data_IF_354439070472
#
_entry.id   IF_354439070472
#
_cell.length_a   1.000
_cell.length_b   1.000
_cell.length_c   1.000
_cell.angle_alpha   90.00
_cell.angle_beta   90.00
_cell.angle_gamma   90.00
#
_symmetry.space_group_name_H-M   'P 1'
#
loop_
_entity.id
_entity.type
_entity.pdbx_description
1 polymer ?
#
# COMPACT_ATOMS: atom_id res chain seq x y z
N UNK A 1 86.52 -28.73 -11.79
CA UNK A 1 85.19 -28.35 -11.33
C UNK A 1 84.98 -29.99 -11.00
N UNK A 2 84.83 -30.51 -9.84
CA UNK A 2 84.68 -32.17 -9.64
C UNK A 2 82.98 -32.09 -9.31
N UNK A 3 82.53 -32.93 -10.46
CA UNK A 3 81.11 -33.56 -10.23
C UNK A 3 81.02 -35.16 -9.03
N UNK A 4 80.44 -34.29 -8.15
CA UNK A 4 80.51 -35.59 -6.91
C UNK A 4 79.51 -36.28 -7.92
N UNK A 5 79.58 -37.31 -8.16
CA UNK A 5 78.14 -38.58 -8.31
C UNK A 5 77.73 -38.71 -7.05
N UNK A 6 75.84 -39.17 -6.95
CA UNK A 6 75.55 -39.50 -5.65
C UNK A 6 75.94 -41.15 -5.30
N UNK A 7 76.41 -41.61 -6.53
CA UNK A 7 77.56 -42.79 -6.34
C UNK A 7 78.72 -42.93 -5.10
N UNK A 8 79.15 -41.61 -4.91
CA UNK A 8 80.54 -41.53 -3.93
C UNK A 8 80.06 -41.60 -2.58
N UNK A 9 78.89 -41.45 -2.21
CA UNK A 9 78.44 -41.32 -0.86
C UNK A 9 78.62 -42.11 0.15
N UNK A 10 79.80 -42.18 1.76
CA UNK A 10 79.32 -43.00 2.55
C UNK A 10 77.75 -43.76 2.63
N UNK A 11 77.48 -45.08 3.11
CA UNK A 11 76.20 -45.52 4.04
C UNK A 11 75.57 -44.47 4.93
N UNK A 12 76.80 -43.79 5.69
CA UNK A 12 75.97 -42.39 6.83
C UNK A 12 75.97 -41.46 5.68
N UNK A 13 76.42 -41.14 5.27
CA UNK A 13 76.34 -39.99 3.94
C UNK A 13 75.01 -39.95 3.50
N UNK A 14 74.32 -41.13 2.93
CA UNK A 14 73.00 -41.67 2.34
C UNK A 14 72.04 -41.67 3.39
N UNK A 15 71.82 -42.33 4.48
CA UNK A 15 71.22 -41.98 5.39
C UNK A 15 70.97 -40.46 5.73
N UNK A 16 71.97 -40.03 6.33
CA UNK A 16 71.79 -38.41 5.98
C UNK A 16 70.76 -37.96 5.71
N UNK A 17 71.43 -37.92 4.01
CA UNK A 17 70.69 -37.20 3.02
C UNK A 17 69.15 -37.85 3.13
N UNK A 18 69.18 -38.94 3.31
CA UNK A 18 67.45 -39.78 2.75
C UNK A 18 66.64 -39.30 4.43
N UNK A 19 67.56 -38.74 5.71
CA UNK A 19 66.58 -38.19 6.75
C UNK A 19 66.24 -36.91 6.44
N UNK A 20 67.18 -35.80 5.58
CA UNK A 20 67.01 -34.83 5.06
C UNK A 20 66.12 -34.61 4.40
N UNK A 21 65.74 -35.70 3.17
CA UNK A 21 64.44 -35.22 2.47
C UNK A 21 63.55 -35.57 2.59
N UNK A 22 63.45 -36.67 3.55
CA UNK A 22 62.25 -37.59 4.58
C UNK A 22 61.65 -36.26 5.69
N UNK A 23 62.83 -35.49 5.88
CA UNK A 23 62.37 -33.99 6.98
C UNK A 23 61.76 -32.98 6.24
N UNK A 24 62.18 -32.81 5.27
CA UNK A 24 61.56 -31.81 3.90
C UNK A 24 60.51 -32.04 3.54
N UNK A 25 60.45 -33.72 3.32
CA UNK A 25 58.94 -33.80 3.04
C UNK A 25 57.91 -33.83 3.61
N UNK A 26 57.95 -33.94 5.03
CA UNK A 26 57.08 -33.50 6.24
C UNK A 26 56.89 -32.58 6.18
N UNK A 27 58.04 -31.33 6.38
CA UNK A 27 57.57 -30.47 6.49
C UNK A 27 57.03 -29.63 4.88
N UNK A 28 57.55 -29.77 4.05
CA UNK A 28 56.17 -29.69 2.57
C UNK A 28 54.44 -29.99 2.93
N UNK A 29 54.37 -31.36 3.80
CA UNK A 29 53.37 -32.34 3.44
C UNK A 29 52.08 -31.43 4.78
N UNK A 30 53.38 -31.09 5.80
CA UNK A 30 52.79 -29.82 6.89
C UNK A 30 52.58 -28.12 6.10
N UNK A 31 53.18 -27.92 5.72
CA UNK A 31 52.76 -26.31 5.10
C UNK A 31 51.37 -27.14 4.38
N UNK A 32 51.52 -27.69 3.10
CA UNK A 32 50.72 -27.49 2.49
C UNK A 32 49.06 -28.17 2.96
N UNK A 33 49.61 -28.96 4.07
CA UNK A 33 47.87 -29.61 5.05
C UNK A 33 47.09 -28.20 5.75
N UNK A 34 48.06 -27.16 6.24
CA UNK A 34 47.45 -26.01 7.09
C UNK A 34 47.15 -25.21 5.68
N UNK A 35 47.81 -24.88 4.59
CA UNK A 35 47.24 -23.94 3.27
C UNK A 35 45.85 -24.49 2.97
N UNK A 36 45.97 -26.21 2.92
CA UNK A 36 44.51 -26.43 2.30
C UNK A 36 43.40 -25.95 3.51
N UNK A 37 43.56 -26.34 4.84
CA UNK A 37 42.77 -25.98 6.21
C UNK A 37 42.44 -24.62 6.08
N UNK A 38 43.31 -23.58 5.99
CA UNK A 38 43.25 -21.89 5.60
C UNK A 38 42.23 -21.44 4.48
N UNK A 39 42.43 -22.36 3.32
CA UNK A 39 42.00 -22.13 2.08
C UNK A 39 40.23 -22.91 2.56
N UNK A 40 40.00 -23.66 3.15
CA UNK A 40 38.96 -24.20 3.46
C UNK A 40 37.94 -23.43 4.33
N UNK A 41 38.58 -22.69 5.53
CA UNK A 41 38.31 -21.73 6.33
C UNK A 41 38.01 -20.34 5.48
N UNK A 42 38.27 -20.03 4.63
CA UNK A 42 38.20 -18.78 4.30
C UNK A 42 37.65 -18.83 2.94
N UNK A 43 37.20 -20.00 2.20
CA UNK A 43 35.97 -19.89 1.89
C UNK A 43 34.60 -20.18 2.32
N UNK A 44 34.71 -20.81 3.71
CA UNK A 44 33.39 -20.92 4.24
C UNK A 44 33.13 -19.48 4.95
N UNK A 45 33.89 -18.98 5.08
CA UNK A 45 33.76 -17.35 5.76
C UNK A 45 33.40 -16.20 4.37
N UNK A 46 33.49 -16.56 3.43
CA UNK A 46 33.14 -16.09 1.96
C UNK A 46 31.74 -16.59 2.03
N UNK A 47 31.37 -17.86 1.85
CA UNK A 47 30.34 -18.30 1.84
C UNK A 47 28.99 -17.76 2.95
N UNK A 48 29.33 -17.78 3.84
CA UNK A 48 28.45 -16.99 5.05
C UNK A 48 28.41 -15.58 4.89
N UNK A 49 29.37 -14.60 4.32
CA UNK A 49 28.92 -13.24 4.36
C UNK A 49 28.27 -12.60 2.42
N UNK A 50 28.63 -13.97 2.17
CA UNK A 50 27.54 -13.78 0.90
C UNK A 50 26.22 -13.85 1.44
N UNK A 51 25.91 -15.17 1.90
CA UNK A 51 24.48 -15.47 2.74
C UNK A 51 23.96 -14.63 2.94
N UNK A 52 25.16 -13.68 3.98
CA UNK A 52 24.03 -12.45 5.00
C UNK A 52 24.08 -11.30 4.00
N UNK A 53 24.78 -11.08 3.11
CA UNK A 53 24.66 -10.15 2.36
C UNK A 53 23.48 -10.16 1.44
N UNK A 54 23.41 -11.38 1.36
CA UNK A 54 21.98 -12.01 0.01
C UNK A 54 20.69 -12.13 1.15
N UNK A 55 20.83 -12.28 2.35
CA UNK A 55 19.44 -12.18 3.67
C UNK A 55 19.44 -10.57 3.67
N UNK A 56 20.20 -10.01 3.87
CA UNK A 56 19.99 -8.27 4.10
C UNK A 56 19.62 -7.53 2.64
N UNK A 57 19.52 -8.03 1.53
CA UNK A 57 19.13 -7.78 0.08
C UNK A 57 17.35 -7.89 0.30
N UNK A 58 17.57 -9.21 0.33
CA UNK A 58 15.95 -9.93 0.82
C UNK A 58 14.90 -9.22 1.30
N UNK A 59 15.56 -9.12 2.57
CA UNK A 59 14.66 -8.58 3.77
C UNK A 59 14.82 -6.75 3.59
N UNK A 60 15.90 -6.29 2.73
CA UNK A 60 15.73 -4.75 2.46
C UNK A 60 14.70 -4.95 1.11
N UNK A 61 14.57 -5.72 0.26
CA UNK A 61 13.62 -5.63 -0.75
C UNK A 61 11.84 -5.78 0.20
N UNK A 62 12.19 -6.37 0.76
CA UNK A 62 10.59 -7.12 1.32
C UNK A 62 9.68 -5.74 2.38
N UNK A 63 10.71 -5.80 2.79
CA UNK A 63 10.62 -4.07 3.80
C UNK A 63 9.84 -2.99 3.01
N UNK A 64 10.99 -2.74 2.14
CA UNK A 64 10.84 -1.54 0.71
C UNK A 64 9.30 -1.84 0.08
N UNK A 65 9.05 -3.26 -0.12
CA UNK A 65 7.89 -3.40 -0.71
C UNK A 65 6.59 -3.00 -0.14
N UNK A 66 6.76 -3.64 1.31
CA UNK A 66 6.16 -3.56 2.23
C UNK A 66 5.34 -1.93 2.02
N UNK A 67 6.94 -1.37 2.58
CA UNK A 67 6.46 0.53 2.57
C UNK A 67 5.75 1.10 1.79
N UNK A 68 6.05 0.70 0.00
CA UNK A 68 5.29 1.12 -0.93
C UNK A 68 3.65 0.51 -0.72
N UNK A 69 3.29 -0.79 -0.27
CA UNK A 69 1.34 -1.19 -0.52
C UNK A 69 1.37 -0.49 0.70
N UNK A 70 2.24 -0.20 1.76
CA UNK A 70 1.47 0.62 3.05
C UNK A 70 1.23 2.05 2.66
N UNK A 71 1.76 3.07 2.11
CA UNK A 71 1.54 4.59 1.33
C UNK A 71 0.61 4.40 0.15
N UNK A 72 0.50 3.35 -0.43
CA UNK A 72 -0.38 3.26 -1.38
C UNK A 72 -2.00 3.09 -0.90
N UNK A 73 -1.80 2.15 0.50
CA UNK A 73 -3.08 1.71 1.12
C UNK A 73 -3.68 2.97 1.61
N UNK A 74 -2.65 3.70 2.64
CA UNK A 74 -2.95 5.15 3.44
C UNK A 74 -3.18 6.10 2.25
N UNK A 75 -3.08 5.83 0.93
CA UNK A 75 -3.68 6.88 -0.15
C UNK A 75 -5.04 6.79 -0.16
N UNK A 76 -5.24 5.30 -0.71
CA UNK A 76 -6.92 4.70 -0.12
C UNK A 76 -7.66 5.13 0.54
N UNK A 77 -6.99 4.59 1.78
CA UNK A 77 -7.65 5.49 2.92
C UNK A 77 -7.86 6.84 3.34
N UNK A 78 -7.07 7.79 2.65
CA UNK A 78 -7.92 8.82 2.63
C UNK A 78 -9.04 9.26 1.80
N UNK A 79 -9.42 8.68 1.10
CA UNK A 79 -10.57 8.50 -0.08
C UNK A 79 -11.90 8.63 1.25
N UNK A 80 -11.48 6.70 1.28
CA UNK A 80 -12.78 6.18 2.51
C UNK A 80 -12.88 7.07 3.53
N UNK A 81 -12.16 7.66 3.82
CA UNK A 81 -12.30 8.77 5.67
C UNK A 81 -12.97 9.67 4.86
N UNK A 82 -12.44 10.39 3.54
CA UNK A 82 -13.54 11.20 3.25
C UNK A 82 -14.93 10.96 2.79
N UNK A 83 -15.14 9.76 2.65
CA UNK A 83 -16.55 9.24 2.23
C UNK A 83 -17.45 9.15 3.29
N UNK A 84 -16.71 8.35 4.43
CA UNK A 84 -17.26 8.41 5.77
C UNK A 84 -17.87 9.63 6.28
N UNK A 85 -16.64 10.42 6.55
CA UNK A 85 -16.49 11.76 6.83
C UNK A 85 -18.17 12.87 6.15
N UNK A 86 -18.11 12.60 4.56
CA UNK A 86 -19.43 13.12 3.94
C UNK A 86 -20.69 12.62 4.44
N UNK A 87 -20.46 10.84 5.03
CA UNK A 87 -21.89 10.34 5.33
C UNK A 87 -21.99 11.00 6.94
N UNK A 88 -21.21 10.48 7.58
CA UNK A 88 -21.46 11.33 8.98
C UNK A 88 -22.02 12.84 9.16
N UNK A 89 -20.72 13.56 8.21
CA UNK A 89 -21.29 14.84 8.40
C UNK A 89 -22.97 15.40 8.06
N UNK A 90 -22.55 14.67 6.73
CA UNK A 90 -24.12 15.34 5.59
C UNK A 90 -25.14 14.42 5.53
N UNK A 91 -25.17 13.10 5.48
CA UNK A 91 -26.28 11.92 5.12
C UNK A 91 -26.62 11.72 6.62
N UNK A 92 -25.97 11.44 8.02
CA UNK A 92 -26.25 11.28 9.16
C UNK A 92 -26.79 12.50 9.76
N UNK A 93 -26.44 14.00 9.27
CA UNK A 93 -26.71 15.66 9.38
C UNK A 93 -26.52 15.87 11.02
N UNK A 94 -25.43 15.55 10.63
CA UNK A 94 -24.20 16.35 12.37
C UNK A 94 -23.77 17.72 12.08
N UNK A 95 -23.78 18.02 10.65
CA UNK A 95 -23.32 19.05 10.48
C UNK A 95 -24.95 19.87 10.25
N UNK A 96 -25.74 19.54 11.03
CA UNK A 96 -27.29 20.08 10.44
C UNK A 96 -27.60 19.61 11.92
N UNK A 97 -26.90 19.44 12.93
CA UNK A 97 -27.55 19.16 14.29
C UNK A 97 -28.80 18.46 14.22
N UNK A 98 -28.89 17.28 13.22
CA UNK A 98 -29.85 16.32 13.11
C UNK A 98 -28.83 15.00 13.84
N UNK A 99 -30.03 13.74 13.80
CA UNK A 99 -29.02 12.50 14.51
C UNK A 99 -30.41 11.43 13.49
N UNK A 100 -29.84 11.61 12.08
CA UNK A 100 -30.81 10.41 11.00
C UNK A 100 -30.57 9.01 11.31
N UNK A 101 -29.41 8.81 12.29
CA UNK A 101 -28.94 7.26 12.52
C UNK A 101 -30.08 7.01 13.38
N UNK A 102 -30.37 7.84 14.34
CA UNK A 102 -31.31 7.71 15.55
C UNK A 102 -32.90 7.48 15.26
N UNK A 103 -33.30 8.39 14.11
CA UNK A 103 -33.98 8.45 13.21
C UNK A 103 -34.56 7.98 11.89
N UNK A 104 -34.00 7.06 11.60
CA UNK A 104 -33.65 5.89 10.05
C UNK A 104 -35.16 5.59 9.57
N UNK A 105 -36.15 5.71 10.54
CA UNK A 105 -37.04 5.52 10.03
C UNK A 105 -38.18 6.63 9.23
N UNK A 106 -37.34 7.74 9.44
CA UNK A 106 -37.62 9.12 8.80
C UNK A 106 -37.23 8.87 7.39
N UNK A 107 -36.64 7.81 7.25
CA UNK A 107 -35.61 7.94 5.76
C UNK A 107 -36.74 7.14 4.77
N UNK A 108 -37.20 7.62 4.23
CA UNK A 108 -38.48 6.87 3.73
C UNK A 108 -38.66 7.00 1.80
N UNK A 109 -38.22 8.12 1.46
CA UNK A 109 -37.49 8.72 0.37
C UNK A 109 -36.11 9.35 0.12
N UNK A 110 -36.02 9.32 -1.39
CA UNK A 110 -34.82 9.66 -1.76
C UNK A 110 -34.37 9.28 -3.03
N UNK A 111 -33.41 9.61 -3.55
CA UNK A 111 -32.69 9.49 -4.47
C UNK A 111 -31.68 8.57 -4.73
N UNK A 112 -31.30 7.42 -4.78
CA UNK A 112 -29.89 6.85 -4.72
C UNK A 112 -28.87 6.50 -6.17
N UNK A 113 -29.96 6.87 -7.11
CA UNK A 113 -29.47 5.88 -8.53
C UNK A 113 -27.94 6.46 -9.14
N UNK A 114 -26.57 6.82 -8.14
CA UNK A 114 -25.53 6.92 -8.34
C UNK A 114 -25.08 5.18 -8.07
N UNK A 115 -25.26 5.16 -7.24
CA UNK A 115 -24.99 3.13 -7.31
C UNK A 115 -25.87 2.52 -7.88
N UNK A 116 -26.54 2.89 -8.97
CA UNK A 116 -26.84 2.03 -10.33
C UNK A 116 -25.42 2.21 -11.12
N UNK A 117 -24.73 3.67 -10.98
CA UNK A 117 -23.88 3.69 -11.92
C UNK A 117 -22.55 3.20 -11.25
N UNK A 118 -22.10 3.07 -10.03
CA UNK A 118 -21.40 2.06 -9.62
C UNK A 118 -21.48 0.79 -9.87
N UNK A 119 -22.69 0.22 -9.52
CA UNK A 119 -22.56 -1.58 -9.99
C UNK A 119 -22.56 -2.03 -11.13
N UNK A 120 -23.33 -1.17 -12.22
CA UNK A 120 -23.60 -1.43 -13.34
C UNK A 120 -22.65 -1.13 -14.95
N UNK A 121 -22.05 0.42 -13.79
CA UNK A 121 -21.00 1.08 -15.00
C UNK A 121 -21.90 1.26 -16.04
N UNK A 122 -22.73 2.24 -16.11
CA UNK A 122 -23.74 2.25 -17.31
C UNK A 122 -24.49 3.61 -16.52
N UNK A 123 -24.94 4.96 -17.28
CA UNK A 123 -25.94 6.01 -17.14
C UNK A 123 -27.23 5.37 -18.35
N UNK A 124 -27.06 4.28 -18.89
CA UNK A 124 -28.49 4.13 -19.20
C UNK A 124 -30.21 4.00 -17.79
N UNK A 125 -30.86 4.18 -18.45
CA UNK A 125 -32.11 3.92 -17.82
C UNK A 125 -32.48 2.48 -17.07
N UNK A 126 -31.12 1.72 -16.35
CA UNK A 126 -31.25 0.61 -15.64
C UNK A 126 -32.22 1.08 -13.89
N UNK A 127 -32.90 0.35 -14.14
CA UNK A 127 -34.08 0.85 -12.34
C UNK A 127 -34.27 2.07 -12.77
N UNK A 128 -35.03 2.59 -13.64
CA UNK A 128 -35.45 3.92 -14.45
C UNK A 128 -34.59 4.75 -13.83
N UNK A 129 -33.79 5.08 -13.54
CA UNK A 129 -32.92 5.65 -13.37
C UNK A 129 -32.43 7.22 -14.70
N UNK A 130 -32.42 8.46 -13.92
CA UNK A 130 -32.62 9.41 -14.63
C UNK A 130 -30.84 10.40 -13.85
N UNK A 131 -30.09 10.72 -14.77
CA UNK A 131 -28.87 11.42 -14.61
C UNK A 131 -28.96 12.58 -14.79
N UNK A 132 -27.85 14.03 -14.23
CA UNK A 132 -27.76 15.08 -14.62
C UNK A 132 -27.01 14.89 -16.00
N UNK A 133 -27.26 16.34 -16.96
CA UNK A 133 -27.01 16.25 -18.06
C UNK A 133 -25.23 16.18 -17.38
N UNK A 134 -24.29 15.90 -18.81
CA UNK A 134 -22.99 15.41 -18.41
C UNK A 134 -22.40 14.13 -17.78
N UNK A 135 -23.12 13.33 -17.50
CA UNK A 135 -23.39 12.18 -16.70
C UNK A 135 -22.54 11.12 -17.29
N UNK A 136 -23.24 11.15 -18.21
CA UNK A 136 -22.61 10.19 -19.74
C UNK A 136 -21.60 10.12 -20.34
N UNK A 137 -21.38 11.65 -20.61
CA UNK A 137 -19.94 11.60 -21.20
C UNK A 137 -18.84 11.57 -19.83
N UNK A 138 -18.87 11.90 -19.23
CA UNK A 138 -18.06 11.84 -18.09
C UNK A 138 -18.01 10.20 -17.52
N UNK A 139 -18.93 9.70 -17.56
CA UNK A 139 -18.76 7.84 -17.44
C UNK A 139 -18.08 7.62 -18.16
N UNK A 140 -18.12 8.08 -19.74
CA UNK A 140 -17.50 7.45 -20.72
C UNK A 140 -15.88 7.74 -20.57
N UNK A 141 -15.81 9.24 -20.40
CA UNK A 141 -14.67 9.68 -20.16
C UNK A 141 -13.68 8.83 -18.86
N UNK A 142 -14.54 8.40 -17.72
CA UNK A 142 -13.34 7.44 -16.84
C UNK A 142 -13.56 6.01 -17.32
N UNK A 143 -14.53 5.57 -17.94
CA UNK A 143 -14.32 4.26 -18.84
C UNK A 143 -12.94 3.89 -19.72
N UNK A 144 -12.79 4.90 -20.24
CA UNK A 144 -11.53 5.12 -20.89
C UNK A 144 -10.19 5.62 -20.31
N UNK A 145 -10.21 6.42 -19.43
CA UNK A 145 -9.20 6.49 -18.17
C UNK A 145 -8.50 5.16 -17.76
N UNK A 146 -9.65 4.40 -17.26
CA UNK A 146 -9.89 3.61 -16.49
C UNK A 146 -8.67 2.24 -17.53
N UNK A 147 -9.29 2.21 -18.49
CA UNK A 147 -8.74 1.49 -19.54
C UNK A 147 -7.72 1.52 -19.69
N UNK A 148 -6.83 2.69 -19.95
CA UNK A 148 -5.47 3.66 -20.49
C UNK A 148 -4.72 2.84 -19.45
N UNK A 149 -5.24 2.55 -17.83
CA UNK A 149 -4.36 2.39 -17.17
C UNK A 149 -4.23 0.96 -16.71
N UNK A 150 -5.04 -0.19 -17.15
CA UNK A 150 -5.07 -1.32 -17.33
C UNK A 150 -5.91 -2.05 -16.39
N UNK A 151 -6.81 -1.16 -15.28
CA UNK A 151 -7.67 -1.66 -14.50
C UNK A 151 -9.43 -1.70 -14.99
N UNK A 152 -10.23 -1.93 -13.75
CA UNK A 152 -11.56 -1.86 -14.59
C UNK A 152 -11.91 -0.80 -13.34
N UNK A 153 -13.45 -0.17 -13.84
CA UNK A 153 -14.30 0.65 -13.09
C UNK A 153 -14.60 -0.02 -11.73
N UNK A 154 -14.65 -1.41 -12.00
CA UNK A 154 -15.11 -2.00 -10.90
C UNK A 154 -14.14 -2.30 -9.72
N UNK A 155 -12.32 -2.25 -9.97
CA UNK A 155 -11.17 -2.93 -9.18
C UNK A 155 -11.47 -0.72 -8.59
N UNK A 156 -11.85 0.45 -9.79
CA UNK A 156 -11.12 1.36 -9.23
C UNK A 156 -12.70 1.83 -8.05
N UNK A 157 -13.88 1.53 -8.51
CA UNK A 157 -15.12 1.25 -7.16
C UNK A 157 -14.44 0.63 -5.57
N UNK A 158 -14.09 -0.72 -6.57
CA UNK A 158 -13.39 -1.53 -5.48
C UNK A 158 -12.55 -0.95 -4.53
N UNK A 159 -11.89 -0.08 -4.45
CA UNK A 159 -11.14 0.63 -3.59
C UNK A 159 -11.63 1.12 -2.42
N UNK A 160 -13.04 1.79 -2.29
CA UNK A 160 -13.85 2.36 -1.97
C UNK A 160 -15.11 1.51 -1.19
N UNK A 161 -15.67 1.02 -2.08
CA UNK A 161 -16.61 0.05 -1.89
C UNK A 161 -16.23 -1.53 -1.91
N UNK A 162 -17.24 -2.54 -1.17
CA UNK A 162 -17.24 -4.10 -0.83
C UNK A 162 -18.28 -4.04 -1.36
N UNK A 163 -18.23 -4.53 -3.21
CA UNK A 163 -19.56 -4.87 -3.68
C UNK A 163 -19.98 -6.11 -3.08
N UNK A 164 -19.66 -7.08 -2.41
CA UNK A 164 -20.19 -7.69 -1.68
C UNK A 164 -21.21 -7.14 -1.04
N UNK A 165 -20.92 -6.18 -0.08
CA UNK A 165 -22.01 -5.50 0.74
C UNK A 165 -22.92 -4.55 0.60
N UNK A 166 -22.99 -3.73 -1.12
CA UNK A 166 -23.64 -2.99 -1.78
C UNK A 166 -24.27 -3.40 -3.12
N UNK A 167 -23.80 -5.11 -3.44
CA UNK A 167 -24.70 -5.39 -4.71
C UNK A 167 -25.81 -5.51 -4.45
N UNK A 168 -26.78 -5.65 -3.65
CA UNK A 168 -28.24 -5.85 -3.20
C UNK A 168 -28.80 -4.56 -2.50
N UNK A 169 -27.68 -3.41 -2.83
CA UNK A 169 -28.73 -1.79 -2.24
C UNK A 169 -29.93 -1.93 -3.32
N UNK A 170 -30.64 -0.96 -2.01
CA UNK A 170 -31.94 -1.03 -3.03
C UNK A 170 -31.68 0.68 -4.04
N UNK A 171 -31.95 0.74 -5.00
CA UNK A 171 -31.93 1.78 -5.99
C UNK A 171 -33.04 2.27 -6.36
N UNK A 172 -33.28 3.74 -5.80
CA UNK A 172 -34.25 4.33 -5.81
C UNK A 172 -34.15 5.49 -6.81
N UNK A 173 -34.99 5.73 -8.31
CA UNK A 173 -35.08 6.24 -9.05
C UNK A 173 -35.77 7.73 -8.83
N UNK A 174 -35.33 8.83 -9.22
CA UNK A 174 -35.70 10.34 -8.72
C UNK A 174 -37.16 10.16 -8.72
N UNK A 175 -38.04 9.04 -9.66
CA UNK A 175 -39.84 9.16 -9.27
C UNK A 175 -40.07 8.55 -8.02
N UNK A 176 -39.23 7.91 -7.85
CA UNK A 176 -39.42 7.07 -5.95
C UNK A 176 -39.57 7.97 -5.07
N UNK A 177 -38.71 9.36 -5.27
CA UNK A 177 -38.55 10.28 -4.06
C UNK A 177 -39.27 11.05 -3.71
N UNK A 178 -40.88 10.86 -3.86
CA UNK A 178 -42.25 10.60 -3.43
C UNK A 178 -42.82 9.55 -2.32
N UNK A 179 -41.68 8.93 -1.97
CA UNK A 179 -41.99 8.02 -1.25
C UNK A 179 -43.11 6.60 -2.00
N UNK A 180 -42.46 6.39 -3.01
CA UNK A 180 -43.18 5.18 -4.05
C UNK A 180 -43.08 6.03 -5.75
N UNK A 181 -42.67 4.88 -6.36
CA UNK A 181 -42.50 4.79 -7.39
C UNK A 181 -43.10 4.10 -8.55
N UNK A 182 -43.07 4.34 -9.57
CA UNK A 182 -43.62 3.30 -10.92
C UNK A 182 -43.27 1.55 -10.57
N UNK A 183 -44.85 0.24 -10.48
CA UNK A 183 -44.33 -0.75 -10.34
C UNK A 183 -44.01 -1.11 -9.30
N UNK A 184 -43.68 -0.19 -8.62
CA UNK A 184 -43.53 -0.76 -6.85
C UNK A 184 -44.26 -0.03 -5.79
N UNK A 185 -44.46 -0.52 -4.61
CA UNK A 185 -45.89 -0.27 -3.81
C UNK A 185 -45.04 0.84 -2.90
N UNK A 186 -46.03 1.92 -2.51
CA UNK A 186 -45.06 2.88 -1.72
C UNK A 186 -44.73 2.45 -0.47
N UNK A 187 -44.96 1.16 0.40
CA UNK A 187 -44.63 0.56 1.39
C UNK A 187 -43.18 -0.31 0.95
N UNK A 188 -43.09 -0.58 0.08
CA UNK A 188 -41.56 -1.45 -0.68
C UNK A 188 -40.77 -0.53 -0.95
N UNK A 189 -41.33 0.86 -1.44
CA UNK A 189 -40.04 1.71 -1.98
C UNK A 189 -39.94 2.57 -0.45
N UNK A 190 -40.52 2.95 0.53
CA UNK A 190 -40.29 3.62 1.33
C UNK A 190 -38.95 2.74 2.79
N UNK A 191 -39.70 1.32 2.82
CA UNK A 191 -38.72 0.02 3.40
C UNK A 191 -37.24 -0.33 2.21
N UNK A 192 -37.51 0.18 1.35
CA UNK A 192 -35.84 0.22 0.00
C UNK A 192 -35.51 0.98 0.88
N UNK A 193 -35.78 2.54 0.64
CA UNK A 193 -35.23 3.35 1.29
C UNK A 193 -34.37 3.38 3.14
N UNK A 194 -35.25 2.81 3.47
CA UNK A 194 -34.99 2.64 5.10
C UNK A 194 -33.92 1.67 5.37
N UNK A 195 -33.71 0.53 4.63
CA UNK A 195 -32.26 -0.43 3.96
C UNK A 195 -31.18 0.20 3.78
N UNK A 196 -31.63 0.97 2.62
CA UNK A 196 -30.32 1.39 2.50
C UNK A 196 -29.48 2.01 3.07
N UNK A 197 -30.06 3.15 4.00
CA UNK A 197 -30.05 4.12 4.85
C UNK A 197 -29.49 3.68 6.25
N UNK A 198 -30.03 2.14 6.44
CA UNK A 198 -29.24 1.45 7.72
C UNK A 198 -28.23 0.47 7.30
N UNK A 199 -27.94 0.56 5.91
CA UNK A 199 -26.75 0.15 5.36
C UNK A 199 -25.93 0.45 5.39
N UNK A 200 -26.08 1.75 4.57
CA UNK A 200 -25.23 2.31 4.15
C UNK A 200 -24.55 3.52 5.53
N UNK A 201 -25.43 3.44 6.32
CA UNK A 201 -24.98 4.08 8.08
C UNK A 201 -24.24 2.72 8.79
N UNK A 202 -24.55 1.90 8.62
CA UNK A 202 -23.49 0.30 9.46
C UNK A 202 -22.53 0.26 8.65
N UNK A 203 -22.36 0.63 7.18
CA UNK A 203 -21.20 0.63 6.99
C UNK A 203 -20.24 1.45 6.49
N UNK A 204 -20.35 2.73 5.63
CA UNK A 204 -19.80 3.73 5.26
C UNK A 204 -19.60 5.04 6.41
N UNK A 205 -20.90 4.70 7.35
CA UNK A 205 -21.03 5.77 8.67
C UNK A 205 -20.02 4.88 9.72
N UNK A 206 -19.80 3.64 9.67
CA UNK A 206 -18.91 3.10 10.68
C UNK A 206 -17.85 3.61 10.53
N UNK A 207 -17.46 3.87 12.38
CA UNK A 207 -16.37 4.80 12.86
C UNK A 207 -14.70 3.97 12.23
N UNK A 208 -14.66 2.89 11.78
CA UNK A 208 -13.52 2.42 10.82
C UNK A 208 -13.68 2.24 9.53
N UNK A 209 -14.86 2.78 8.66
CA UNK A 209 -14.59 2.74 7.40
C UNK A 209 -13.37 3.33 6.74
N UNK A 210 -12.75 3.20 6.06
CA UNK A 210 -11.56 3.77 5.67
C UNK A 210 -11.47 2.93 4.01
N UNK A 211 -12.42 3.04 3.75
CA UNK A 211 -12.58 2.13 2.18
C UNK A 211 -12.43 0.61 2.17
N UNK A 212 -12.64 0.09 1.48
CA UNK A 212 -11.93 -1.47 0.74
C UNK A 212 -10.68 -2.28 -0.08
N UNK A 213 -9.69 -1.37 0.06
CA UNK A 213 -9.27 -1.35 -1.15
C UNK A 213 -8.08 -3.03 -0.77
N UNK A 214 -7.79 -2.77 0.71
CA UNK A 214 -6.99 -3.80 1.60
C UNK A 214 -7.83 -5.03 0.86
N UNK A 215 -9.31 -5.45 1.02
CA UNK A 215 -9.74 -5.96 0.39
C UNK A 215 -9.74 -6.36 -0.60
N UNK A 216 -9.34 -5.49 -1.63
CA UNK A 216 -10.14 -5.94 -3.22
C UNK A 216 -9.08 -6.71 -4.11
N UNK A 217 -9.42 -7.00 -5.17
CA UNK A 217 -8.74 -7.90 -6.07
C UNK A 217 -7.63 -6.84 -6.55
N UNK A 218 -7.87 -5.38 -6.48
CA UNK A 218 -6.68 -4.58 -6.67
C UNK A 218 -5.02 -4.50 -5.99
N UNK A 219 -5.57 -4.68 -4.72
CA UNK A 219 -4.49 -4.66 -4.08
C UNK A 219 -3.58 -6.04 -3.98
N UNK A 220 -4.61 -7.32 -4.17
CA UNK A 220 -3.45 -8.20 -4.34
C UNK A 220 -2.31 -8.10 -5.87
N UNK A 221 -3.08 -7.53 -6.44
CA UNK A 221 -2.69 -7.65 -8.17
C UNK A 221 -1.54 -6.61 -7.59
N UNK A 222 -1.52 -5.21 -7.02
CA UNK A 222 -0.62 -4.35 -6.80
C UNK A 222 0.68 -4.96 -5.84
N UNK A 223 0.29 -5.97 -5.19
CA UNK A 223 1.38 -6.68 -4.33
C UNK A 223 2.25 -7.16 -4.72
N UNK A 224 1.20 -8.42 -5.67
CA UNK A 224 1.99 -9.25 -6.82
C UNK A 224 3.08 -8.33 -7.77
N UNK A 225 2.08 -7.70 -8.64
CA UNK A 225 3.35 -6.19 -9.32
C UNK A 225 4.54 -6.22 -8.28
N UNK A 226 4.48 -5.56 -7.40
CA UNK A 226 5.65 -5.04 -6.53
C UNK A 226 6.48 -6.26 -6.10
N UNK A 227 5.96 -7.63 -5.62
CA UNK A 227 6.93 -8.48 -5.37
C UNK A 227 7.54 -8.86 -6.78
N UNK A 228 6.92 -9.19 -7.74
CA UNK A 228 7.66 -9.77 -8.98
C UNK A 228 8.32 -8.48 -9.59
N UNK A 229 8.76 -6.98 -9.27
CA UNK A 229 9.32 -6.72 -10.01
C UNK A 229 8.43 -5.63 -11.10
N UNK A 230 7.48 -5.46 -11.02
CA UNK A 230 7.06 -4.62 -11.99
C UNK A 230 6.25 -3.05 -11.45
N UNK A 231 7.35 -2.21 -11.63
CA UNK A 231 7.07 -1.09 -10.66
C UNK A 231 6.15 -0.32 -11.56
N UNK A 232 6.56 0.07 -12.81
CA UNK A 232 5.63 0.93 -13.74
C UNK A 232 4.44 0.62 -13.83
N UNK A 233 3.61 -0.41 -13.72
CA UNK A 233 1.96 -0.53 -13.43
C UNK A 233 1.44 0.22 -12.28
N UNK A 234 2.75 -0.03 -11.24
CA UNK A 234 2.06 0.35 -10.03
C UNK A 234 2.09 1.78 -9.86
N UNK A 235 3.41 2.32 -10.29
CA UNK A 235 3.73 3.45 -10.52
C UNK A 235 2.34 4.97 -11.85
N UNK A 236 2.21 4.09 -12.21
CA UNK A 236 1.27 4.66 -13.47
C UNK A 236 -0.47 4.69 -13.03
N UNK A 237 -0.79 3.30 -11.78
CA UNK A 237 -1.72 3.84 -11.23
C UNK A 237 -1.79 4.33 -10.08
N UNK A 238 -0.75 4.61 -9.53
CA UNK A 238 -1.17 5.90 -8.18
C UNK A 238 -1.04 6.66 -9.14
N UNK A 239 -0.16 7.69 -9.99
CA UNK A 239 -0.49 8.39 -10.38
C UNK A 239 -2.17 8.93 -10.88
N UNK A 240 -2.40 8.05 -11.70
CA UNK A 240 -3.94 8.01 -12.21
C UNK A 240 -4.86 8.08 -10.98
N UNK A 241 -5.02 6.74 -10.32
CA UNK A 241 -5.77 7.37 -8.82
C UNK A 241 -5.88 8.65 -8.80
N UNK A 242 -4.97 9.30 -8.15
CA UNK A 242 -4.97 10.60 -7.35
C UNK A 242 -5.35 11.59 -8.82
N UNK A 243 -4.85 11.53 -9.86
CA UNK A 243 -4.77 12.48 -10.55
C UNK A 243 -5.94 12.91 -11.40
N UNK A 244 -6.80 11.18 -11.89
CA UNK A 244 -7.81 10.59 -12.79
C UNK A 244 -9.35 10.27 -11.90
N UNK A 245 -8.99 8.68 -11.06
CA UNK A 245 -9.96 7.60 -10.56
C UNK A 245 -10.86 8.86 -9.55
N UNK A 246 -9.97 9.70 -8.32
CA UNK A 246 -10.56 10.13 -7.13
C UNK A 246 -11.29 11.26 -8.11
N UNK A 247 -11.12 12.69 -8.29
CA UNK A 247 -11.76 13.38 -8.88
C UNK A 247 -13.24 12.68 -10.02
N UNK A 248 -12.45 12.01 -10.50
CA UNK A 248 -14.30 11.60 -11.64
C UNK A 248 -15.03 10.63 -10.69
N UNK A 249 -14.34 9.93 -9.47
CA UNK A 249 -14.81 9.26 -8.37
C UNK A 249 -16.02 10.56 -7.65
N UNK A 250 -15.29 11.55 -7.06
CA UNK A 250 -16.00 13.14 -6.98
C UNK A 250 -16.65 13.33 -7.73
N UNK A 251 -16.58 13.56 -8.88
CA UNK A 251 -17.81 14.18 -10.24
C UNK A 251 -18.41 13.68 -10.21
N UNK A 252 -19.01 12.37 -10.04
CA UNK A 252 -20.07 11.09 -9.72
C UNK A 252 -20.82 11.40 -9.29
N UNK A 253 -20.51 11.83 -8.18
CA UNK A 253 -21.35 12.10 -6.79
C UNK A 253 -21.56 13.82 -6.40
N UNK A 254 -20.83 14.15 -7.31
CA UNK A 254 -21.55 16.05 -7.48
C UNK A 254 -22.48 15.76 -8.56
N UNK A 255 -22.90 15.02 -9.70
CA UNK A 255 -23.83 15.28 -10.18
C UNK A 255 -24.94 14.22 -9.77
N UNK A 256 -24.51 12.65 -9.28
CA UNK A 256 -25.79 11.92 -8.75
C UNK A 256 -25.24 11.81 -7.35
N UNK A 257 -25.75 12.61 -6.71
CA UNK A 257 -25.68 12.71 -4.69
C UNK A 257 -27.10 11.70 -4.64
N UNK A 258 -26.41 11.15 -3.58
CA UNK A 258 -27.83 10.27 -2.88
C UNK A 258 -28.60 11.51 -2.13
N UNK A 259 -29.64 11.75 -2.45
CA UNK A 259 -30.81 12.37 -1.29
C UNK A 259 -31.85 11.72 -0.26
N UNK A 260 -31.68 11.93 0.95
CA UNK A 260 -32.15 11.21 1.77
C UNK A 260 -33.72 12.48 2.42
N UNK A 261 -34.89 12.33 2.15
CA UNK A 261 -36.24 12.71 2.39
C UNK A 261 -36.84 12.08 3.59
N UNK A 262 -37.87 12.54 3.62
CA UNK A 262 -38.82 12.14 4.76
C UNK A 262 -40.20 12.67 4.21
N UNK A 263 -41.08 11.55 4.17
CA UNK A 263 -42.50 12.07 3.51
C UNK A 263 -42.95 13.20 4.76
N UNK A 264 -44.00 14.12 4.09
CA UNK A 264 -44.95 14.32 5.10
C UNK A 264 -46.45 14.04 4.42
N UNK A 265 -46.95 13.15 5.44
CA UNK A 265 -47.80 12.74 5.37
C UNK A 265 -48.86 13.94 5.51
N UNK A 266 -49.78 13.56 4.79
CA UNK A 266 -51.26 14.48 4.37
C UNK A 266 -50.40 15.56 3.50
N UNK A 267 -49.25 15.64 2.93
CA UNK A 267 -48.86 16.87 2.51
C UNK A 267 -49.49 16.14 0.77
N UNK A 268 -49.80 16.98 -0.05
CA UNK A 268 -49.59 16.75 -1.26
C UNK A 268 -49.47 18.37 -2.52
N UNK A 269 -48.94 17.94 -3.78
CA UNK A 269 -48.23 18.88 -4.46
C UNK A 269 -47.48 20.12 -3.71
N UNK A 270 -48.14 21.12 -4.38
CA UNK A 270 -47.60 22.24 -3.04
C UNK A 270 -47.87 22.80 -1.65
N UNK A 271 -48.84 22.04 -1.30
CA UNK A 271 -49.49 21.97 0.18
C UNK A 271 -48.84 21.41 1.18
N UNK A 272 -47.66 21.89 1.44
CA UNK A 272 -46.81 21.70 2.42
C UNK A 272 -46.05 22.38 3.44
N UNK A 273 -45.80 21.37 4.85
CA UNK A 273 -45.10 22.79 5.86
C UNK A 273 -44.47 23.63 5.14
N UNK A 274 -44.11 25.02 5.62
CA UNK A 274 -42.88 26.37 5.22
C UNK A 274 -41.96 25.59 5.29
N UNK A 275 -40.71 26.04 4.72
CA UNK A 275 -39.47 25.63 4.74
C UNK A 275 -38.86 25.85 6.11
N UNK A 276 -39.04 27.09 6.18
CA UNK A 276 -38.28 27.62 7.79
C UNK A 276 -39.83 28.27 8.25
N UNK A 277 -40.42 27.76 9.23
CA UNK A 277 -41.61 28.53 10.16
C UNK A 277 -40.90 29.62 11.18
N UNK A 278 -41.47 30.41 11.22
CA UNK A 278 -41.18 31.83 12.52
C UNK A 278 -41.58 31.33 13.21
N UNK A 279 -40.78 31.60 14.38
CA UNK A 279 -41.00 31.44 15.99
C UNK A 279 -41.86 31.11 16.47
N UNK A 280 -42.77 32.11 16.49
CA UNK A 280 -44.06 32.37 16.61
C UNK A 280 -44.94 31.53 16.11
N UNK A 281 -44.65 31.14 14.43
CA UNK A 281 -45.73 30.48 14.16
C UNK A 281 -45.32 28.63 13.99
N UNK A 282 -44.31 28.20 14.68
CA UNK A 282 -43.29 26.69 15.23
C UNK A 282 -44.66 25.98 15.42
N UNK A 283 -45.12 26.15 16.74
CA UNK A 283 -45.79 25.41 17.54
C UNK A 283 -47.77 25.24 16.71
N UNK A 284 -48.06 26.07 16.02
CA UNK A 284 -49.18 26.54 15.26
C UNK A 284 -48.95 25.11 13.83
N UNK A 285 -47.58 25.22 13.12
CA UNK A 285 -47.63 24.62 12.16
C UNK A 285 -46.80 22.97 12.35
N UNK A 286 -46.24 22.64 13.49
CA UNK A 286 -45.96 21.48 14.28
C UNK A 286 -47.44 20.91 14.44
N UNK A 287 -48.43 21.53 15.00
CA UNK A 287 -49.67 21.33 15.52
C UNK A 287 -50.43 20.77 14.32
N UNK A 288 -50.68 21.78 13.40
CA UNK A 288 -51.29 21.60 11.66
C UNK A 288 -50.80 20.17 11.21
N UNK A 289 -49.36 19.80 11.50
CA UNK A 289 -49.09 18.85 10.52
C UNK A 289 -49.08 17.45 11.24
N UNK A 290 -49.10 17.43 12.90
CA UNK A 290 -48.74 16.41 13.72
C UNK A 290 -48.29 15.52 12.91
N UNK A 291 -47.07 15.58 12.60
CA UNK A 291 -46.10 14.40 12.52
C UNK A 291 -44.53 14.66 12.82
N UNK A 292 -44.32 13.67 13.50
CA UNK A 292 -42.91 13.30 14.23
C UNK A 292 -41.53 13.92 13.74
N UNK A 293 -41.97 13.40 12.28
CA UNK A 293 -40.82 13.86 11.61
C UNK A 293 -40.99 15.43 11.16
N UNK A 294 -42.21 16.21 11.10
CA UNK A 294 -42.03 16.99 10.86
C UNK A 294 -41.10 18.34 12.26
N UNK A 295 -42.00 17.78 13.22
CA UNK A 295 -41.52 18.01 14.77
C UNK A 295 -39.94 17.98 15.14
N UNK A 296 -39.32 17.00 14.32
CA UNK A 296 -38.55 16.65 14.22
C UNK A 296 -37.33 17.98 13.56
N UNK A 297 -37.64 18.05 12.41
CA UNK A 297 -37.13 18.73 11.61
C UNK A 297 -37.04 20.50 11.87
N UNK A 298 -37.94 20.58 12.42
CA UNK A 298 -38.41 22.28 13.18
C UNK A 298 -37.74 22.50 14.31
N UNK A 299 -37.48 21.28 15.13
CA UNK A 299 -36.56 21.11 16.26
C UNK A 299 -35.20 21.31 16.35
N UNK A 300 -34.47 21.35 15.01
CA UNK A 300 -33.23 21.48 14.22
C UNK A 300 -32.86 22.88 14.75
N UNK A 301 -32.28 23.31 15.02
CA UNK A 301 -31.55 25.03 15.05
C UNK A 301 -30.91 25.44 13.28
N UNK A 302 -30.52 24.32 12.68
CA UNK A 302 -30.14 24.50 11.54
C UNK A 302 -30.54 24.81 10.23
N UNK A 303 -33.06 24.56 10.54
CA UNK A 303 -34.02 24.50 9.92
C UNK A 303 -33.50 25.87 8.52
N UNK A 304 -33.67 25.27 7.70
CA UNK A 304 -33.80 26.56 6.62
C UNK A 304 -32.35 26.89 6.19
N UNK A 305 -31.43 26.12 6.85
CA UNK A 305 -30.14 26.60 6.07
C UNK A 305 -29.80 25.70 4.76
N UNK A 306 -29.26 26.71 3.78
CA UNK A 306 -29.27 25.77 2.36
C UNK A 306 -28.25 25.12 2.07
N UNK A 307 -28.47 24.12 1.53
CA UNK A 307 -27.50 23.06 1.48
C UNK A 307 -26.99 23.67 -0.07
N UNK A 308 -25.91 23.66 -0.72
CA UNK A 308 -25.32 24.27 -1.73
C UNK A 308 -25.88 23.99 -2.91
N UNK A 309 -26.91 22.64 -2.93
CA UNK A 309 -27.15 22.58 -4.22
C UNK A 309 -29.25 22.85 -4.65
N UNK A 310 -29.08 23.64 -3.86
CA UNK A 310 -30.31 24.60 -3.74
C UNK A 310 -31.55 24.21 -2.92
N UNK A 311 -31.49 22.99 -2.17
CA UNK A 311 -32.61 22.63 -1.08
C UNK A 311 -32.24 23.22 0.19
N UNK A 312 -32.75 23.44 1.20
CA UNK A 312 -32.67 23.23 2.57
C UNK A 312 -32.48 22.55 3.58
N UNK A 313 -31.65 22.69 4.71
CA UNK A 313 -31.89 21.81 5.67
C UNK A 313 -33.33 21.32 6.53
N UNK A 314 -34.45 20.55 6.91
CA UNK A 314 -36.00 20.71 7.03
C UNK A 314 -36.36 21.55 5.86
N UNK A 315 -35.85 21.39 4.38
CA UNK A 315 -37.34 22.22 4.04
C UNK A 315 -37.91 21.32 2.96
N UNK A 316 -39.44 21.75 2.89
CA UNK A 316 -40.32 21.11 2.67
C UNK A 316 -40.05 21.49 0.50
N UNK A 317 -39.99 19.56 0.16
CA UNK A 317 -40.00 19.92 -1.23
C UNK A 317 -41.42 19.72 -2.25
N UNK A 318 -42.21 20.20 -2.73
CA UNK A 318 -43.06 19.97 -3.46
C UNK A 318 -43.52 18.94 -4.04
N UNK A 319 -42.13 18.56 -5.13
CA UNK A 319 -41.85 17.65 -5.92
C UNK A 319 -42.19 15.96 -5.40
N UNK A 320 -41.29 15.92 -4.30
CA UNK A 320 -40.96 14.80 -3.30
C UNK A 320 -42.02 14.44 -2.66
N UNK A 321 -42.95 15.63 -2.43
CA UNK A 321 -43.89 15.73 -0.98
C UNK A 321 -43.55 15.52 0.51
N UNK A 322 -42.02 15.64 0.31
CA UNK A 322 -40.90 15.39 1.24
C UNK A 322 -40.18 16.79 1.92
N UNK A 323 -39.45 16.15 3.24
CA UNK A 323 -38.77 17.39 3.95
C UNK A 323 -37.17 16.82 3.62
N UNK A 324 -36.33 17.44 3.39
CA UNK A 324 -35.59 17.53 2.74
C UNK A 324 -34.24 17.26 4.43
N UNK A 325 -33.86 16.03 4.64
CA UNK A 325 -32.84 15.33 5.82
C UNK A 325 -31.51 15.38 5.82
N UNK A 326 -31.12 15.22 4.70
CA UNK A 326 -29.58 15.01 4.19
C UNK A 326 -29.28 14.75 3.05
N UNK A 327 -27.82 14.46 2.33
CA UNK A 327 -27.27 13.77 1.39
C UNK A 327 -25.98 13.04 1.52
N UNK A 328 -25.75 12.27 0.77
CA UNK A 328 -24.31 11.79 0.72
C UNK A 328 -23.78 12.24 -1.22
N UNK A 329 -22.96 13.08 -0.76
CA UNK A 329 -22.39 13.37 -2.36
C UNK A 329 -21.48 14.71 -2.19
N UNK A 330 -20.88 15.06 -2.95
CA UNK A 330 -19.84 16.24 -3.02
C UNK A 330 -20.68 17.41 -3.56
N UNK A 331 -20.09 18.84 -3.18
CA UNK A 331 -20.25 20.08 -3.67
C UNK A 331 -18.93 20.26 -4.54
N UNK A 332 -19.00 20.64 -6.15
CA UNK A 332 -17.47 20.90 -6.61
C UNK A 332 -16.48 21.79 -5.96
N UNK A 333 -17.06 22.48 -5.00
CA UNK A 333 -16.01 23.48 -4.22
C UNK A 333 -15.53 22.47 -3.17
N UNK A 334 -15.79 21.17 -3.34
CA UNK A 334 -15.76 20.53 -1.44
C UNK A 334 -14.68 19.58 -2.02
N UNK A 335 -14.57 19.09 -3.15
CA UNK A 335 -13.87 18.48 -4.16
C UNK A 335 -12.22 18.61 -3.83
N UNK A 336 -11.96 20.01 -4.10
CA UNK A 336 -10.42 20.36 -4.05
C UNK A 336 -9.61 20.08 -2.24
N UNK A 337 -10.04 20.05 -1.78
CA UNK A 337 -9.04 19.46 -0.18
C UNK A 337 -9.05 18.22 0.06
N UNK A 338 -10.08 17.25 -0.85
CA UNK A 338 -9.07 15.85 -0.75
C UNK A 338 -8.52 15.44 -1.63
N UNK A 339 -8.79 16.37 -3.23
CA UNK A 339 -7.41 16.05 -3.94
C UNK A 339 -6.37 16.94 -3.73
N UNK A 340 -5.90 17.75 -2.69
CA UNK A 340 -5.01 18.09 -2.33
C UNK A 340 -4.46 16.97 -1.36
N UNK A 341 -5.21 16.67 -0.27
CA UNK A 341 -4.76 15.92 0.05
C UNK A 341 -3.83 14.36 -0.39
N UNK A 342 -4.64 14.10 -1.44
CA UNK A 342 -3.97 12.86 -1.98
C UNK A 342 -2.27 13.62 -2.97
N UNK A 343 -3.04 14.94 -3.37
CA UNK A 343 -1.61 14.91 -3.94
C UNK A 343 -0.63 15.56 -3.26
N UNK A 344 -0.51 15.74 -2.08
CA UNK A 344 0.62 15.81 -0.88
C UNK A 344 1.23 14.65 -0.33
N UNK A 345 0.03 13.17 -0.69
CA UNK A 345 0.85 12.06 -0.60
C UNK A 345 1.43 11.43 -1.94
N UNK A 346 0.98 11.75 -3.14
CA UNK A 346 1.44 11.08 -4.29
C UNK A 346 2.82 11.29 -4.34
N UNK A 347 3.63 12.14 -4.16
CA UNK A 347 5.16 11.89 -4.05
C UNK A 347 6.11 11.24 -3.02
N UNK A 348 5.53 10.83 -2.08
CA UNK A 348 6.05 10.11 -0.69
C UNK A 348 5.67 8.64 -1.66
N UNK A 349 4.69 7.93 -1.88
CA UNK A 349 3.62 7.37 -2.56
C UNK A 349 5.07 6.58 -3.51
N UNK A 350 5.10 7.51 -4.48
CA UNK A 350 6.02 7.58 -5.73
C UNK A 350 7.45 6.89 -5.03
N UNK A 351 8.04 7.57 -4.63
CA UNK A 351 9.46 7.48 -3.63
C UNK A 351 9.57 6.37 -3.20
N UNK A 352 8.13 5.49 -1.88
CA UNK A 352 8.41 4.17 -1.39
C UNK A 352 8.72 3.35 -2.53
N UNK A 353 7.88 3.35 -3.97
CA UNK A 353 7.31 2.44 -5.05
C UNK A 353 8.94 2.03 -5.53
N UNK A 354 10.02 3.57 -5.59
CA UNK A 354 10.81 3.75 -6.45
C UNK A 354 12.15 3.00 -5.59
N UNK A 355 12.05 3.50 -3.95
CA UNK A 355 12.53 2.53 -3.33
C UNK A 355 12.97 1.10 -2.92
N UNK A 356 11.24 0.39 -3.68
CA UNK A 356 11.14 -0.64 -3.62
C UNK A 356 11.36 -1.50 -5.03
N UNK A 357 12.02 -0.85 -6.08
CA UNK A 357 12.41 -0.78 -7.21
C UNK A 357 14.09 -0.52 -7.01
N UNK A 358 14.49 -0.43 -6.25
CA UNK A 358 16.03 0.05 -6.21
C UNK A 358 16.76 -0.88 -5.24
N UNK A 359 15.93 -1.58 -4.24
CA UNK A 359 15.83 -2.74 -3.20
C UNK A 359 16.00 -3.77 -4.20
N UNK A 360 15.29 -4.08 -4.74
CA UNK A 360 14.93 -5.54 -5.85
C UNK A 360 16.25 -5.68 -7.41
N UNK A 361 16.32 -4.06 -7.68
CA UNK A 361 17.46 -3.86 -8.25
C UNK A 361 18.72 -4.03 -7.64
N UNK A 362 19.04 -3.92 -6.66
CA UNK A 362 20.29 -4.28 -5.73
C UNK A 362 20.00 -5.69 -5.38
N UNK A 363 19.34 -6.48 -5.06
CA UNK A 363 19.19 -7.85 -5.05
C UNK A 363 19.07 -8.59 -6.24
N UNK A 364 19.23 -8.20 -7.42
CA UNK A 364 19.20 -8.51 -8.65
C UNK A 364 20.98 -8.43 -9.16
N UNK A 365 21.23 -7.52 -8.84
CA UNK A 365 22.53 -7.21 -9.20
C UNK A 365 23.85 -7.77 -8.60
N UNK A 366 23.12 -8.23 -6.63
CA UNK A 366 24.09 -9.15 -6.18
C UNK A 366 25.34 -10.08 -7.02
N UNK A 367 26.08 -9.85 -6.39
CA UNK A 367 27.60 -10.86 -7.33
C UNK A 367 28.51 -11.42 -6.02
N UNK A 368 28.07 -12.72 -5.99
CA UNK A 368 29.38 -13.16 -4.50
C UNK A 368 30.42 -12.46 -4.99
N UNK A 369 31.19 -12.39 -3.99
CA UNK A 369 32.46 -11.85 -3.84
C UNK A 369 33.59 -12.77 -4.55
N UNK A 370 34.83 -12.22 -5.60
CA UNK A 370 35.05 -13.51 -5.94
C UNK A 370 36.26 -13.73 -5.08
N UNK A 371 36.80 -14.90 -5.54
CA UNK A 371 37.45 -16.24 -4.97
C UNK A 371 38.89 -15.74 -3.87
N UNK A 372 39.08 -16.58 -2.85
CA UNK A 372 40.26 -16.17 -1.74
C UNK A 372 41.15 -16.04 -2.91
N UNK A 373 42.38 -15.05 -2.64
CA UNK A 373 43.60 -14.57 -3.47
C UNK A 373 44.42 -15.96 -3.29
N UNK A 374 44.78 -16.19 -4.17
CA UNK A 374 46.05 -17.56 -3.80
C UNK A 374 47.24 -16.90 -3.44
N UNK A 375 47.67 -17.14 -2.28
CA UNK A 375 49.34 -17.02 -1.76
C UNK A 375 50.16 -16.72 -3.07
N UNK A 376 50.75 -15.25 -3.09
CA UNK A 376 51.53 -14.96 -4.22
C UNK A 376 52.87 -15.88 -4.07
N UNK A 377 52.84 -16.69 -5.30
CA UNK A 377 53.87 -17.82 -5.22
C UNK A 377 54.79 -18.25 -4.19
N UNK A 378 54.75 -19.64 -3.49
CA UNK A 378 55.38 -19.95 -2.49
C UNK A 378 56.98 -19.60 -2.97
N UNK A 379 57.58 -18.58 -2.03
CA UNK A 379 58.84 -17.82 -2.66
C UNK A 379 59.76 -19.64 -2.13
N UNK A 380 60.03 -20.24 -3.46
CA UNK A 380 61.17 -21.54 -3.25
C UNK A 380 62.25 -20.81 -2.79
N UNK A 381 63.10 -20.92 -1.39
CA UNK A 381 63.82 -20.77 -0.83
C UNK A 381 65.17 -20.27 -1.57
N UNK A 382 65.30 -19.61 -2.65
CA UNK A 382 66.78 -18.98 -2.70
C UNK A 382 67.66 -19.44 -1.42
N UNK A 383 67.22 -20.40 -1.21
CA UNK A 383 68.54 -20.89 -0.02
C UNK A 383 69.88 -21.44 -0.88
N UNK A 384 70.44 -21.28 -1.10
CA UNK A 384 72.14 -21.95 -1.38
C UNK A 384 72.16 -23.23 -0.53
N UNK A 385 72.44 -24.23 -1.61
CA UNK A 385 72.31 -25.51 -1.14
C UNK A 385 72.96 -25.71 0.13
N UNK A 386 73.07 -26.58 1.52
CA UNK A 386 73.97 -26.65 2.09
C UNK A 386 75.05 -26.96 2.41
N UNK A 387 75.42 -25.82 3.07
CA UNK A 387 77.04 -25.71 2.79
C UNK A 387 77.96 -26.75 3.02
N UNK A 388 78.41 -27.55 2.34
CA UNK A 388 79.65 -28.72 2.35
C UNK A 388 79.97 -28.65 4.11
N UNK A 389 80.40 -29.28 4.47
CA UNK A 389 81.19 -29.93 5.24
C UNK A 389 82.39 -29.79 5.16
N UNK A 390 82.71 -28.53 5.37
CA UNK A 390 84.53 -28.10 5.66
C UNK A 390 85.79 -29.18 5.84
N UNK A 391 86.10 -29.72 5.18
CA UNK A 391 87.50 -31.28 5.12
C UNK A 391 88.09 -30.16 6.29
N UNK A 392 88.37 -31.20 7.75
CA UNK A 392 89.28 -30.74 8.55
C UNK A 392 90.99 -30.58 8.47
N UNK A 393 91.62 -29.40 8.06
CA UNK A 393 92.81 -30.10 8.16
C UNK A 393 93.69 -30.25 9.60
N UNK A 394 94.46 -31.40 9.08
CA UNK A 394 95.21 -31.96 10.64
C UNK A 394 95.91 -30.85 10.91
N UNK A 395 95.76 -30.06 12.27
CA UNK A 395 96.96 -29.57 12.95
C UNK A 395 97.43 -29.99 13.99
N UNK A 396 98.48 -30.45 13.62
CA UNK A 396 99.93 -31.04 14.86
C UNK A 396 99.16 -30.48 16.37
N UNK A 397 99.14 -31.32 17.25
CA UNK A 397 99.63 -31.12 18.88
C UNK A 397 100.82 -31.03 18.94
N UNK A 398 101.52 -29.99 19.38
CA UNK A 398 102.79 -29.83 20.25
C UNK A 398 102.72 -29.59 21.55
N UNK A 399 102.38 -30.13 22.84
CA UNK A 399 102.64 -30.02 23.95
C UNK A 399 103.09 -29.14 24.80
N UNK A 400 102.72 -28.28 25.82
CA UNK A 400 103.42 -27.37 26.98
C UNK A 400 103.72 -28.63 27.92
N UNK A 401 104.96 -28.39 27.77
CA UNK A 401 106.13 -28.64 29.23
C UNK A 401 106.56 -27.26 29.33
N UNK A 402 106.16 -27.22 30.58
CA UNK A 402 106.98 -25.75 31.74
C UNK A 402 108.69 -26.24 32.03
N UNK A 403 109.09 -24.87 32.37
CA UNK A 403 110.38 -24.80 33.07
C UNK A 403 111.86 -24.90 31.78
N UNK A 404 112.85 -24.08 32.52
CA UNK A 404 112.83 -22.52 33.55
C UNK A 404 113.96 -21.81 32.72
N UNK A 405 113.94 -20.62 33.34
CA UNK A 405 114.99 -19.40 33.40
C UNK A 405 116.68 -20.07 33.50
N UNK A 406 117.75 -19.38 33.55
CA UNK A 406 118.09 -17.75 33.34
C UNK A 406 119.58 -18.04 33.05
N UNK A 407 120.12 -16.92 32.95
CA UNK A 407 121.69 -15.90 32.65
C UNK A 407 122.68 -16.92 32.04
N UNK A 408 123.34 -15.62 31.61
CA UNK A 408 124.68 -14.78 30.92
C UNK A 408 124.90 -15.84 29.73
#
# INVERSE_FOLDING_TARGET
MNKTSVANLTPQQTTIALQALGDEINKIISITSKDIQNIGEANQKIAVNNMQKLTTLTDAKNTAIMQALNQITGLTEIVGRAFHNQWVDYASGKTFFLNNAAHASYIDAGDTCVFDIILNNTAGSINSCGYQGGTETDLKNFQKEAKKAGVSMADIWGTLFDFNKIKNIWISPSDCAKGGCSGVSAQQAQQGMQNFFNLMNSYVGAAGFVGNFTNSKLYSSIENDLSSGHFDPVTNFVNAYVNQFVPAMLQTFVDNPVWLMSLVPGASGYNGPPATPSASQKHEVTSKWNSPNVKYCYDSPAIGLDFSQGYAVCGYNWWAQAMFLGYFGYLSNQTGTLINALKTELAPTQTAITNASTATSALKNFKPAQSYPLPPNLAFYQNSPPTRPKANPVARFFLKKKKMTFHE
#
